data_IF_797871245436
#
_entry.id   IF_797871245436
#
_cell.length_a   1.000
_cell.length_b   1.000
_cell.length_c   1.000
_cell.angle_alpha   90.00
_cell.angle_beta   90.00
_cell.angle_gamma   90.00
#
_symmetry.space_group_name_H-M   'P 1'
#
loop_
_entity.id
_entity.type
_entity.pdbx_description
1 polymer ?
#
# COMPACT_ATOMS: atom_id res chain seq x y z
N UNK A 1 -27.85 11.11 12.24
CA UNK A 1 -28.91 12.45 13.11
C UNK A 1 -27.93 12.76 14.11
N UNK A 2 -28.30 14.04 14.34
CA UNK A 2 -27.59 15.21 15.08
C UNK A 2 -28.06 14.58 16.73
N UNK A 3 -26.75 14.55 17.57
CA UNK A 3 -26.91 14.85 18.85
C UNK A 3 -25.38 15.70 19.39
N UNK A 4 -25.72 16.85 19.90
CA UNK A 4 -25.11 17.94 20.32
C UNK A 4 -24.23 18.84 19.98
N UNK A 5 -24.82 20.37 19.55
CA UNK A 5 -23.89 21.21 19.56
C UNK A 5 -22.50 21.70 19.47
N UNK A 6 -22.40 21.50 18.32
CA UNK A 6 -21.04 22.22 17.15
C UNK A 6 -19.87 21.52 17.05
N UNK A 7 -19.85 20.58 18.39
CA UNK A 7 -18.43 19.50 18.22
C UNK A 7 -18.65 19.08 16.35
N UNK A 8 -17.62 19.11 15.72
CA UNK A 8 -17.73 18.05 14.24
C UNK A 8 -17.52 16.28 14.89
N UNK A 9 -18.85 15.81 14.33
CA UNK A 9 -18.85 14.32 14.60
C UNK A 9 -17.91 13.66 13.64
N UNK A 10 -17.19 13.08 14.59
CA UNK A 10 -16.39 12.21 14.18
C UNK A 10 -16.62 10.61 13.09
N UNK A 11 -16.76 11.10 11.79
CA UNK A 11 -17.24 9.75 10.89
C UNK A 11 -15.89 8.34 10.97
N UNK A 12 -16.15 7.22 11.81
CA UNK A 12 -15.15 6.70 11.33
C UNK A 12 -14.42 5.69 10.19
N UNK A 13 -15.31 6.12 9.22
CA UNK A 13 -15.54 5.99 7.42
C UNK A 13 -14.59 7.17 7.05
N UNK A 14 -14.56 8.06 7.07
CA UNK A 14 -13.52 9.61 6.65
C UNK A 14 -12.22 9.78 7.36
N UNK A 15 -12.08 8.75 7.96
CA UNK A 15 -10.75 8.90 9.05
C UNK A 15 -9.69 8.26 8.20
N UNK A 16 -8.71 9.29 7.65
CA UNK A 16 -6.92 9.40 7.11
C UNK A 16 -6.13 9.54 8.31
N UNK A 17 -5.07 9.47 7.71
CA UNK A 17 -3.59 9.00 8.07
C UNK A 17 -2.81 9.86 7.32
N UNK A 18 -2.22 11.05 7.69
CA UNK A 18 -1.11 11.32 7.37
C UNK A 18 0.34 12.00 7.69
N UNK A 19 1.15 11.06 7.17
CA UNK A 19 2.96 11.18 7.22
C UNK A 19 3.20 12.62 7.40
N UNK A 20 3.49 13.01 8.38
CA UNK A 20 4.27 14.35 8.92
C UNK A 20 5.99 13.62 9.11
N UNK A 21 6.84 14.84 8.67
CA UNK A 21 7.90 14.59 8.53
C UNK A 21 8.71 15.15 10.29
N UNK A 22 9.21 14.13 10.67
CA UNK A 22 9.86 13.65 12.14
C UNK A 22 10.25 15.55 12.92
N UNK A 23 10.79 16.28 11.78
CA UNK A 23 11.21 17.41 12.46
C UNK A 23 10.42 18.18 12.25
N UNK A 24 9.22 18.08 11.62
CA UNK A 24 7.94 19.30 11.52
C UNK A 24 6.60 19.29 12.61
N UNK A 25 5.96 20.06 13.17
CA UNK A 25 5.21 20.93 13.93
C UNK A 25 3.69 19.86 13.49
N UNK A 26 3.09 18.99 13.68
CA UNK A 26 2.22 18.71 13.14
C UNK A 26 0.69 19.24 12.82
N UNK A 27 0.90 20.09 13.61
CA UNK A 27 -0.13 21.44 13.33
C UNK A 27 -0.08 22.57 12.21
N UNK A 28 1.33 23.08 12.45
CA UNK A 28 1.74 23.82 11.00
C UNK A 28 1.48 22.43 9.55
N UNK A 29 1.99 21.22 9.54
CA UNK A 29 1.48 20.75 8.61
C UNK A 29 0.23 20.64 8.19
N UNK A 30 -0.73 19.96 9.20
CA UNK A 30 -2.40 20.04 8.95
C UNK A 30 -2.74 21.47 8.34
N UNK A 31 -2.69 23.11 8.75
CA UNK A 31 -2.87 24.17 7.93
C UNK A 31 -2.08 24.12 6.69
N UNK A 32 -0.71 23.78 6.43
CA UNK A 32 -0.32 23.82 5.39
C UNK A 32 -0.55 22.51 3.89
N UNK A 33 -1.01 21.62 4.30
CA UNK A 33 -1.50 20.35 3.31
C UNK A 33 -2.46 20.00 3.34
N UNK A 34 -3.51 20.01 4.19
CA UNK A 34 -4.74 19.46 4.65
C UNK A 34 -5.75 20.56 5.13
N UNK A 35 -5.59 21.62 5.34
CA UNK A 35 -7.56 22.41 5.82
C UNK A 35 -7.42 23.07 4.48
N UNK A 36 -6.14 23.11 3.61
CA UNK A 36 -6.57 23.97 2.00
C UNK A 36 -7.41 22.84 1.27
N UNK A 37 -7.53 21.74 1.52
CA UNK A 37 -8.23 20.57 0.71
C UNK A 37 -9.52 20.34 1.63
N UNK A 38 -9.32 20.16 2.86
CA UNK A 38 -10.68 19.49 3.34
C UNK A 38 -10.69 20.68 5.01
N UNK A 39 -11.12 21.85 4.78
CA UNK A 39 -11.57 22.66 5.73
C UNK A 39 -11.74 21.95 7.21
N UNK A 40 -12.41 21.07 6.93
CA UNK A 40 -13.09 20.63 8.55
C UNK A 40 -12.73 19.53 8.82
N UNK A 41 -11.02 19.24 9.04
CA UNK A 41 -10.81 18.36 9.57
C UNK A 41 -9.96 18.84 10.33
N UNK A 42 -9.51 17.90 11.89
CA UNK A 42 -9.16 18.17 12.50
C UNK A 42 -8.49 16.96 13.40
N UNK A 43 -6.87 16.93 14.17
CA UNK A 43 -6.18 15.87 14.51
C UNK A 43 -6.92 15.38 15.63
N UNK A 44 -7.29 13.82 15.60
CA UNK A 44 -7.29 13.14 16.69
C UNK A 44 -6.65 13.16 17.71
N UNK A 45 -6.01 14.09 18.62
CA UNK A 45 -5.40 13.96 20.39
C UNK A 45 -5.50 12.70 20.85
N UNK A 46 -6.51 11.66 20.82
CA UNK A 46 -6.88 10.54 21.10
C UNK A 46 -5.63 9.73 21.39
N UNK A 47 -5.04 9.47 20.12
CA UNK A 47 -3.96 8.78 19.54
C UNK A 47 -2.47 9.54 19.93
N UNK A 48 -1.83 8.75 20.87
CA UNK A 48 -0.28 9.41 21.07
C UNK A 48 0.68 8.14 21.26
N UNK A 49 1.79 8.70 20.77
CA UNK A 49 2.72 7.63 21.27
C UNK A 49 3.12 7.01 22.49
N UNK A 50 3.64 6.16 22.24
CA UNK A 50 3.87 5.04 23.44
C UNK A 50 4.52 5.50 24.63
N UNK A 51 5.82 6.00 23.28
CA UNK A 51 7.41 6.35 23.98
C UNK A 51 7.52 8.00 24.68
N UNK A 52 6.84 8.62 23.99
CA UNK A 52 6.97 9.96 24.45
C UNK A 52 5.51 10.73 24.51
N UNK A 53 4.63 9.91 24.57
CA UNK A 53 3.04 10.73 24.64
C UNK A 53 2.56 11.87 24.27
N UNK A 54 3.49 12.40 22.88
CA UNK A 54 2.89 12.92 22.05
C UNK A 54 1.65 12.83 21.13
N UNK A 55 1.27 13.55 20.48
CA UNK A 55 0.00 13.17 19.17
C UNK A 55 1.08 12.68 18.13
N UNK A 56 0.13 11.51 17.73
CA UNK A 56 0.56 10.65 16.42
C UNK A 56 1.59 9.43 16.98
N UNK A 57 1.66 8.64 15.83
CA UNK A 57 2.88 7.38 16.17
C UNK A 57 3.76 7.68 15.49
N UNK A 58 5.04 7.50 16.32
CA UNK A 58 6.29 7.53 15.42
C UNK A 58 6.81 6.44 15.06
N UNK A 59 7.17 6.41 13.01
CA UNK A 59 7.82 5.27 12.82
C UNK A 59 8.47 5.77 11.72
N UNK A 60 9.53 4.78 11.38
CA UNK A 60 10.21 4.84 9.80
C UNK A 60 9.67 4.25 8.99
N UNK A 61 10.00 4.41 7.90
CA UNK A 61 9.73 3.91 6.72
C UNK A 61 10.98 3.94 5.65
N UNK A 62 10.98 2.67 5.60
CA UNK A 62 12.37 2.42 4.79
C UNK A 62 11.76 2.17 3.26
N UNK A 63 11.87 3.00 2.26
CA UNK A 63 11.09 2.52 0.76
C UNK A 63 12.75 1.49 -0.03
N UNK A 64 12.35 0.45 0.41
CA UNK A 64 12.86 -0.51 -0.21
C UNK A 64 13.71 -0.16 -2.00
N UNK A 65 11.78 -0.04 -1.99
CA UNK A 65 12.18 -0.17 -3.52
C UNK A 65 12.48 1.11 -4.52
N UNK A 66 12.89 2.18 -3.30
CA UNK A 66 13.61 3.15 -4.19
C UNK A 66 15.02 3.30 -3.93
N UNK A 67 15.45 2.33 -2.81
CA UNK A 67 17.13 2.44 -2.34
C UNK A 67 17.62 0.94 -3.00
N UNK A 68 16.76 -0.01 -3.74
CA UNK A 68 17.57 -1.32 -3.80
C UNK A 68 16.76 -2.08 -4.67
N UNK A 69 15.75 -1.55 -5.38
CA UNK A 69 15.39 -2.14 -6.69
C UNK A 69 16.34 -1.74 -7.88
N UNK A 70 16.96 -2.89 -8.11
CA UNK A 70 17.58 -3.31 -8.88
C UNK A 70 16.94 -3.81 -10.56
N UNK A 71 16.83 -2.93 -11.52
CA UNK A 71 15.70 -2.91 -12.86
C UNK A 71 16.56 -4.72 -13.07
N UNK A 72 15.66 -5.21 -13.18
CA UNK A 72 15.60 -6.66 -13.72
C UNK A 72 14.52 -6.22 -15.40
N UNK A 73 15.86 -6.79 -16.30
CA UNK A 73 15.33 -6.58 -17.74
C UNK A 73 14.46 -7.93 -18.29
N UNK A 74 13.31 -7.68 -18.94
CA UNK A 74 12.15 -8.87 -18.99
C UNK A 74 13.23 -9.83 -19.74
N UNK A 75 12.79 -10.80 -19.59
CA UNK A 75 13.39 -12.39 -19.96
C UNK A 75 12.92 -11.81 -22.00
N UNK A 76 13.98 -12.39 -22.87
CA UNK A 76 13.97 -12.55 -24.17
C UNK A 76 12.99 -13.30 -24.50
N UNK A 77 12.34 -12.61 -25.55
CA UNK A 77 11.29 -13.08 -26.36
C UNK A 77 11.22 -14.59 -26.91
N UNK A 78 12.42 -14.18 -27.54
CA UNK A 78 12.68 -16.04 -28.03
C UNK A 78 12.96 -17.27 -27.48
N UNK A 79 13.45 -17.09 -25.57
CA UNK A 79 13.04 -17.71 -23.93
C UNK A 79 11.68 -17.62 -23.98
N UNK A 80 10.87 -16.50 -23.91
CA UNK A 80 9.43 -16.96 -23.45
C UNK A 80 8.57 -17.84 -24.87
N UNK A 81 9.02 -18.01 -25.70
CA UNK A 81 8.65 -18.77 -26.85
C UNK A 81 8.96 -20.27 -27.18
N UNK A 82 10.28 -20.54 -26.73
CA UNK A 82 10.83 -21.49 -26.27
C UNK A 82 9.97 -22.36 -24.93
N UNK A 83 10.49 -21.70 -23.96
CA UNK A 83 9.18 -22.10 -22.82
C UNK A 83 7.92 -22.57 -23.27
N UNK A 84 7.07 -21.84 -23.81
CA UNK A 84 5.73 -22.10 -24.39
C UNK A 84 5.72 -23.26 -25.09
N UNK A 85 6.65 -23.50 -26.40
CA UNK A 85 6.96 -24.74 -26.92
C UNK A 85 6.75 -26.04 -25.94
N UNK A 86 8.02 -25.73 -25.24
CA UNK A 86 8.46 -26.48 -24.08
C UNK A 86 7.09 -27.22 -23.48
N UNK A 87 6.52 -26.12 -22.52
CA UNK A 87 5.26 -26.70 -22.04
C UNK A 87 3.97 -27.38 -23.19
N UNK A 88 3.81 -27.25 -23.95
CA UNK A 88 3.44 -27.53 -25.33
C UNK A 88 3.36 -28.93 -25.27
N UNK A 89 4.57 -29.42 -26.06
CA UNK A 89 5.28 -30.21 -26.05
C UNK A 89 5.03 -31.06 -24.59
N UNK A 90 4.78 -30.97 -23.95
CA UNK A 90 4.94 -31.97 -22.24
C UNK A 90 3.39 -32.18 -22.27
N UNK A 91 2.82 -30.81 -22.53
CA UNK A 91 0.92 -31.54 -22.03
C UNK A 91 0.58 -32.20 -23.60
N UNK A 92 1.21 -32.40 -24.52
CA UNK A 92 0.67 -33.06 -26.01
C UNK A 92 1.35 -34.62 -25.48
N UNK A 93 2.73 -34.77 -24.90
CA UNK A 93 2.87 -36.16 -24.29
C UNK A 93 2.07 -36.65 -22.82
N UNK A 94 1.82 -35.51 -22.61
CA UNK A 94 0.65 -36.12 -20.96
C UNK A 94 -0.84 -36.95 -22.15
N UNK A 95 -1.10 -36.02 -22.67
CA UNK A 95 -2.41 -36.39 -23.27
C UNK A 95 -2.04 -37.86 -24.02
N UNK A 96 -1.12 -38.39 -24.80
CA UNK A 96 -0.95 -38.96 -25.58
C UNK A 96 -0.92 -40.32 -24.84
N UNK A 97 -0.14 -40.34 -23.58
CA UNK A 97 0.59 -41.36 -22.39
C UNK A 97 -1.67 -41.73 -21.90
N UNK A 98 -2.04 -40.71 -21.30
CA UNK A 98 -3.69 -40.57 -21.05
C UNK A 98 -4.55 -42.01 -22.24
N UNK A 99 -3.81 -41.20 -23.02
CA UNK A 99 -5.26 -41.64 -24.62
C UNK A 99 -4.36 -43.28 -24.56
N UNK A 100 -3.08 -43.50 -24.74
CA UNK A 100 -2.35 -45.13 -24.84
C UNK A 100 -2.88 -45.89 -23.41
N UNK A 101 -2.60 -45.47 -21.96
CA UNK A 101 -3.35 -46.13 -20.67
C UNK A 101 -4.67 -46.60 -20.71
N UNK A 102 -5.66 -45.78 -21.46
CA UNK A 102 -6.69 -46.07 -21.78
C UNK A 102 -7.57 -47.78 -22.70
N UNK A 103 -6.82 -47.81 -24.00
CA UNK A 103 -6.88 -48.76 -24.78
C UNK A 103 -6.10 -50.33 -24.47
#
# INVERSE_FOLDING_TARGET
MCKTKGEPEANPDLRDNENVPLGEDIHEYLKREVLPHVPDAWIDTSKTDPLDGQVGIVGYEIPFNRHFYQYQPPRDLAAIDADLDAVAKEIMQLLGRCIHESS
#
